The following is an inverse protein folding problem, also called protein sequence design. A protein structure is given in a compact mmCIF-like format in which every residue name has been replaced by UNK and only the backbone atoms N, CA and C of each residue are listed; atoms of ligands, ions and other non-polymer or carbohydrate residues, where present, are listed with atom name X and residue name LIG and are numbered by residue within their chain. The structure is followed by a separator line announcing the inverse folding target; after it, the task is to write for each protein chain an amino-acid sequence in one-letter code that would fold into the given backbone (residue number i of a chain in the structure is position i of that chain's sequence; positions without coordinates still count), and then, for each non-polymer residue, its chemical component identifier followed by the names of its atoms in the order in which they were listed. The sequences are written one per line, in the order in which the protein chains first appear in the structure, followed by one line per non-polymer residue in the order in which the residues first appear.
data_IF_949079806976
#
_entry.id   IF_949079806976
#
_cell.length_a   1.000
_cell.length_b   1.000
_cell.length_c   1.000
_cell.angle_alpha   90.00
_cell.angle_beta   90.00
_cell.angle_gamma   90.00
#
_symmetry.space_group_name_H-M   'P 1'
#
loop_
_entity.id
_entity.type
_entity.pdbx_description
1 polymer ?
#
# COMPACT_ATOMS: atom_id res chain seq x y z
N UNK A 1 -16.82 -0.07 -9.40
CA UNK A 1 -15.29 -0.40 -9.02
C UNK A 1 -15.22 -0.91 -10.51
N UNK A 2 -13.44 -0.95 -11.03
CA UNK A 2 -13.25 -2.04 -12.00
C UNK A 2 -12.53 -3.38 -11.04
N UNK A 3 -12.37 -3.55 -11.05
CA UNK A 3 -10.99 -4.81 -10.43
C UNK A 3 -9.96 -5.54 -11.19
N UNK A 4 -8.79 -4.83 -11.53
CA UNK A 4 -7.57 -5.01 -12.22
C UNK A 4 -6.13 -5.72 -11.62
N UNK A 5 -6.16 -6.84 -12.44
CA UNK A 5 -5.46 -7.81 -11.32
C UNK A 5 -4.02 -7.82 -12.63
N UNK A 6 -3.27 -7.40 -12.19
CA UNK A 6 -1.84 -7.61 -12.97
C UNK A 6 -0.89 -8.58 -12.54
N UNK A 7 -0.53 -9.18 -13.55
CA UNK A 7 0.14 -10.81 -13.35
C UNK A 7 1.62 -10.40 -14.11
N UNK A 8 2.62 -11.36 -13.01
CA UNK A 8 4.31 -11.23 -14.25
C UNK A 8 4.30 -12.63 -14.01
N UNK A 9 5.00 -12.17 -15.42
CA UNK A 9 6.17 -13.51 -16.06
C UNK A 9 7.10 -13.89 -14.96
N UNK A 10 7.65 -12.47 -14.22
CA UNK A 10 9.10 -12.70 -13.73
C UNK A 10 8.52 -13.31 -12.74
N UNK A 11 7.63 -12.64 -12.20
CA UNK A 11 7.55 -12.90 -10.56
C UNK A 11 7.05 -14.74 -10.70
N UNK A 12 6.34 -14.93 -11.41
CA UNK A 12 6.25 -16.81 -11.77
C UNK A 12 7.30 -17.89 -12.16
N UNK A 13 8.50 -17.16 -12.80
CA UNK A 13 9.52 -17.59 -12.79
C UNK A 13 10.54 -17.49 -11.32
N UNK A 14 10.56 -16.31 -10.56
CA UNK A 14 11.00 -16.07 -9.83
C UNK A 14 10.68 -17.53 -8.66
N UNK A 15 9.27 -17.51 -8.59
CA UNK A 15 8.44 -18.57 -7.35
C UNK A 15 9.25 -19.57 -7.84
N UNK A 16 8.95 -20.48 -9.50
CA UNK A 16 9.85 -21.68 -9.81
C UNK A 16 11.38 -21.64 -9.53
N UNK A 17 12.27 -20.63 -9.41
CA UNK A 17 13.25 -20.47 -9.16
C UNK A 17 13.61 -20.28 -7.54
N UNK A 18 12.75 -20.18 -6.35
CA UNK A 18 12.53 -20.25 -5.16
C UNK A 18 12.30 -21.83 -5.15
N UNK A 19 11.35 -22.79 -5.69
CA UNK A 19 10.81 -24.21 -5.53
C UNK A 19 11.71 -24.89 -5.30
N UNK A 20 13.21 -24.40 -6.37
CA UNK A 20 14.61 -25.78 -6.36
C UNK A 20 15.45 -25.21 -5.34
N UNK A 21 15.58 -23.76 -4.10
CA UNK A 21 15.97 -23.62 -3.15
C UNK A 21 15.63 -24.27 -2.18
N UNK A 22 16.84 -24.96 -1.53
CA UNK A 22 16.40 -25.32 -0.03
C UNK A 22 17.38 -24.80 1.12
N UNK A 23 17.81 -23.57 1.69
CA UNK A 23 18.35 -22.38 1.99
C UNK A 23 17.27 -22.12 2.93
N UNK A 24 17.83 -21.53 4.20
CA UNK A 24 16.90 -20.86 5.02
C UNK A 24 15.89 -19.83 4.59
N UNK A 25 16.62 -19.29 3.78
CA UNK A 25 15.97 -18.01 3.54
C UNK A 25 14.71 -18.28 2.30
N UNK A 26 15.25 -19.00 1.34
CA UNK A 26 14.33 -19.10 0.29
C UNK A 26 13.21 -20.58 1.40
N UNK A 27 13.22 -21.00 1.86
CA UNK A 27 12.20 -21.66 3.24
C UNK A 27 10.79 -20.72 3.72
N UNK A 28 11.90 -19.71 4.15
CA UNK A 28 11.08 -18.72 4.95
C UNK A 28 10.42 -17.84 3.70
N UNK A 29 10.64 -17.55 2.61
CA UNK A 29 9.88 -16.62 1.78
C UNK A 29 8.92 -17.64 1.19
N UNK A 30 8.87 -19.00 0.89
CA UNK A 30 8.49 -20.01 0.34
C UNK A 30 6.99 -19.79 1.44
N UNK A 31 7.07 -20.21 2.51
CA UNK A 31 6.44 -20.01 3.38
C UNK A 31 5.43 -19.01 3.47
N UNK A 32 6.01 -17.69 3.33
CA UNK A 32 5.60 -16.33 3.24
C UNK A 32 4.78 -16.00 1.88
N UNK A 33 4.93 -16.59 0.99
CA UNK A 33 4.21 -16.70 -0.25
C UNK A 33 3.01 -17.53 0.11
N UNK A 34 2.82 -18.35 0.54
CA UNK A 34 2.13 -19.55 0.98
C UNK A 34 0.99 -19.05 2.23
N UNK A 35 1.25 -18.22 2.46
CA UNK A 35 0.31 -17.70 3.55
C UNK A 35 -0.67 -16.82 3.03
N UNK A 36 -1.87 -17.26 3.20
CA UNK A 36 -3.31 -17.00 2.59
C UNK A 36 -3.48 -15.08 2.85
N UNK A 37 -3.70 -14.67 2.20
CA UNK A 37 -4.09 -13.27 1.58
C UNK A 37 -5.78 -12.58 2.64
N UNK A 38 -5.78 -12.87 3.89
CA UNK A 38 -6.77 -12.26 4.52
C UNK A 38 -7.30 -11.36 4.34
N UNK A 39 -6.58 -10.16 3.27
CA UNK A 39 -7.58 -9.21 3.22
C UNK A 39 -8.62 -9.75 2.16
N UNK A 40 -8.65 -10.57 1.57
CA UNK A 40 -9.59 -11.35 0.51
C UNK A 40 -10.05 -12.21 1.08
N UNK A 41 -10.07 -13.03 2.19
CA UNK A 41 -10.82 -14.44 2.37
C UNK A 41 -12.46 -14.22 3.26
N UNK A 42 -13.32 -14.11 2.58
CA UNK A 42 -14.66 -14.12 3.39
C UNK A 42 -14.83 -14.11 4.87
N UNK A 43 -15.12 -13.59 5.49
CA UNK A 43 -15.21 -13.42 6.89
C UNK A 43 -13.81 -13.36 8.00
N UNK A 44 -13.10 -12.70 7.19
CA UNK A 44 -11.49 -12.64 7.81
C UNK A 44 -12.03 -10.99 8.02
N UNK A 45 -11.56 -10.54 9.80
CA UNK A 45 -11.72 -9.02 9.86
C UNK A 45 -10.85 -8.51 8.96
N UNK A 46 -10.03 -8.65 8.23
CA UNK A 46 -9.12 -7.76 7.28
C UNK A 46 -9.89 -7.40 6.64
N UNK A 47 -10.53 -8.68 5.47
CA UNK A 47 -11.74 -8.27 4.68
C UNK A 47 -12.66 -7.18 4.81
N UNK A 48 -13.28 -7.48 5.39
CA UNK A 48 -14.34 -6.81 6.27
C UNK A 48 -13.82 -5.18 5.73
N UNK A 49 -12.79 -4.86 7.08
CA UNK A 49 -11.94 -3.47 6.77
C UNK A 49 -12.06 -3.01 5.49
N UNK A 50 -11.27 -3.94 4.75
CA UNK A 50 -10.62 -3.55 3.41
C UNK A 50 -12.14 -3.25 2.39
N UNK A 51 -13.28 -3.95 2.80
CA UNK A 51 -14.43 -3.97 1.99
C UNK A 51 -15.15 -3.05 2.19
N UNK A 52 -15.63 -2.68 3.78
CA UNK A 52 -16.06 -1.15 4.49
C UNK A 52 -15.20 -0.02 3.79
N UNK A 53 -14.22 0.03 4.06
CA UNK A 53 -13.50 0.83 3.45
C UNK A 53 -13.93 1.68 1.92
N UNK A 54 -13.49 0.33 0.62
CA UNK A 54 -13.77 0.29 -0.43
C UNK A 54 -14.97 0.89 -0.69
N UNK A 55 -16.36 0.42 0.33
CA UNK A 55 -18.07 0.58 -0.35
C UNK A 55 -17.97 2.10 -0.22
N UNK A 56 -17.15 3.01 0.98
CA UNK A 56 -17.33 4.65 1.12
C UNK A 56 -17.63 5.33 -0.30
N UNK A 57 -18.51 6.24 -0.72
CA UNK A 57 -19.09 6.88 -1.78
C UNK A 57 -18.34 7.28 -2.66
N UNK A 58 -17.34 7.97 -1.71
CA UNK A 58 -15.71 8.43 -2.08
C UNK A 58 -14.91 7.67 -3.38
N UNK A 59 -14.91 6.30 -3.05
CA UNK A 59 -14.25 5.50 -3.98
C UNK A 59 -14.57 4.77 -4.94
N UNK A 60 -16.29 5.24 -4.89
CA UNK A 60 -17.39 4.41 -6.32
C UNK A 60 -16.12 4.48 -7.73
N UNK A 61 -15.86 5.47 -8.10
CA UNK A 61 -15.28 5.33 -9.29
C UNK A 61 -13.26 5.29 -9.00
N UNK A 62 -13.17 4.34 -8.23
CA UNK A 62 -12.17 3.81 -7.89
C UNK A 62 -11.82 2.34 -8.58
N UNK A 63 -10.60 1.98 -9.19
CA UNK A 63 -10.08 1.18 -10.04
C UNK A 63 -9.69 0.16 -7.97
N UNK A 64 -10.12 -1.30 -8.68
CA UNK A 64 -9.30 -1.81 -7.40
C UNK A 64 -8.26 -2.77 -7.78
N UNK A 65 -6.93 -2.84 -7.30
CA UNK A 65 -5.49 -3.22 -8.14
C UNK A 65 -4.90 -4.26 -7.32
N UNK A 66 -4.49 -5.53 -7.71
CA UNK A 66 -3.68 -6.70 -7.38
C UNK A 66 -2.94 -6.48 -7.94
N UNK A 67 -1.34 -6.81 -7.50
CA UNK A 67 -0.30 -6.25 -8.17
C UNK A 67 0.57 -7.83 -7.30
N UNK A 68 1.76 -8.25 -7.99
CA UNK A 68 2.38 -9.08 -7.95
C UNK A 68 3.08 -8.85 -6.16
N UNK A 69 3.56 -10.21 -5.68
CA UNK A 69 4.04 -10.29 -4.59
C UNK A 69 5.54 -9.90 -4.30
N UNK A 70 6.04 -10.26 -5.49
CA UNK A 70 7.74 -10.18 -5.77
C UNK A 70 8.05 -9.21 -6.79
N UNK A 71 8.86 -8.50 -6.40
CA UNK A 71 8.78 -7.32 -7.30
C UNK A 71 10.13 -6.67 -7.21
N UNK A 72 10.57 -6.23 -8.75
CA UNK A 72 12.31 -5.63 -8.80
C UNK A 72 12.28 -4.47 -7.93
N UNK A 73 13.73 -4.04 -7.63
CA UNK A 73 14.17 -3.27 -6.48
C UNK A 73 13.97 -2.36 -6.45
N UNK A 74 14.53 -1.50 -7.87
CA UNK A 74 14.23 -0.16 -8.14
C UNK A 74 12.81 0.09 -8.76
N UNK A 75 11.61 -0.53 -8.97
CA UNK A 75 10.24 0.14 -8.69
C UNK A 75 9.83 0.34 -7.07
N UNK A 76 10.56 -0.67 -6.58
CA UNK A 76 9.71 -0.67 -5.06
C UNK A 76 10.73 0.66 -4.76
N UNK A 77 11.79 0.96 -4.67
CA UNK A 77 12.55 1.80 -4.12
C UNK A 77 13.42 3.26 -4.71
N UNK A 78 13.85 3.04 -6.13
CA UNK A 78 14.15 4.18 -6.72
C UNK A 78 13.26 4.91 -7.52
N UNK A 79 12.06 4.77 -7.85
CA UNK A 79 10.72 5.14 -8.09
C UNK A 79 10.38 6.33 -7.55
N UNK A 80 10.18 5.49 -5.61
CA UNK A 80 9.77 6.27 -4.64
C UNK A 80 11.08 7.37 -3.80
N UNK A 81 11.59 7.66 -4.58
CA UNK A 81 12.93 8.38 -4.28
C UNK A 81 13.69 7.71 -2.89
N UNK A 82 13.78 6.56 -2.28
CA UNK A 82 14.54 5.80 -1.76
C UNK A 82 16.08 5.54 -2.35
N UNK A 83 16.85 6.67 -1.78
CA UNK A 83 18.67 5.84 -2.64
C UNK A 83 19.03 4.84 -2.09
N UNK A 84 20.03 4.31 -2.40
CA UNK A 84 20.88 3.14 -2.10
C UNK A 84 20.68 2.98 -0.47
N UNK A 85 21.51 4.08 0.29
CA UNK A 85 21.43 4.16 1.62
C UNK A 85 20.34 3.69 2.43
N UNK A 86 19.36 3.82 2.15
CA UNK A 86 17.74 4.47 2.66
C UNK A 86 17.80 3.04 3.90
N UNK A 87 17.20 2.94 4.43
CA UNK A 87 17.12 1.77 5.47
C UNK A 87 16.18 0.90 5.30
N UNK A 88 15.03 1.18 4.89
CA UNK A 88 14.53 0.05 4.11
C UNK A 88 15.17 -1.12 2.55
N UNK A 89 15.87 -0.43 2.19
CA UNK A 89 16.42 -1.18 1.27
C UNK A 89 17.70 -2.32 1.94
N UNK A 90 17.92 -2.05 3.47
CA UNK A 90 18.59 -2.96 4.08
C UNK A 90 18.22 -4.54 4.36
N UNK A 91 19.06 -5.66 3.87
CA UNK A 91 18.92 -7.02 3.73
C UNK A 91 18.18 -7.27 5.25
N UNK A 92 18.56 -6.49 6.65
CA UNK A 92 18.34 -6.47 7.42
C UNK A 92 16.49 -6.86 7.56
N UNK A 93 15.61 -5.64 6.82
CA UNK A 93 14.65 -4.59 6.92
C UNK A 93 13.42 -5.64 5.67
N UNK A 94 14.58 -6.14 5.05
CA UNK A 94 13.90 -6.59 3.10
C UNK A 94 14.09 -7.90 2.71
N UNK A 95 12.70 -8.88 2.50
CA UNK A 95 13.11 -10.37 1.93
C UNK A 95 13.85 -10.23 0.50
N UNK A 96 14.83 -10.54 0.26
CA UNK A 96 15.36 -10.42 -1.24
C UNK A 96 15.42 -11.94 -1.83
N UNK A 97 14.61 -12.00 -2.84
CA UNK A 97 15.02 -13.44 -3.88
C UNK A 97 16.36 -13.43 -4.56
N UNK A 98 16.54 -12.42 -5.13
CA UNK A 98 18.10 -12.07 -5.68
C UNK A 98 18.49 -11.12 -5.12
N UNK A 99 19.31 -10.18 -6.46
CA UNK A 99 20.03 -8.90 -5.58
C UNK A 99 18.80 -7.76 -6.41
N UNK A 100 18.14 -8.27 -7.20
CA UNK A 100 17.59 -7.41 -8.05
C UNK A 100 15.74 -7.72 -7.23
N UNK A 101 15.42 -8.81 -6.96
CA UNK A 101 13.99 -8.89 -6.71
C UNK A 101 13.57 -9.24 -5.16
N UNK A 102 12.63 -8.30 -4.54
CA UNK A 102 11.99 -8.56 -3.30
C UNK A 102 10.97 -9.12 -2.80
N UNK A 103 10.12 -9.44 -1.95
CA UNK A 103 9.21 -9.19 -1.31
C UNK A 103 8.74 -7.95 -1.43
N UNK A 104 6.94 -7.04 -1.78
CA UNK A 104 6.86 -5.73 -1.62
C UNK A 104 6.95 -5.21 -0.19
N UNK A 105 7.42 -4.59 0.42
CA UNK A 105 7.48 -4.27 1.76
C UNK A 105 6.42 -2.74 2.16
N UNK A 106 5.50 -2.53 1.04
CA UNK A 106 4.83 -1.52 1.16
C UNK A 106 3.64 -1.57 -0.21
N UNK A 107 2.43 -1.03 0.34
CA UNK A 107 1.57 -0.92 -1.40
C UNK A 107 1.83 -0.10 -2.27
N UNK A 108 2.31 1.11 -2.28
CA UNK A 108 2.22 2.33 -2.95
C UNK A 108 3.07 1.81 -4.25
N UNK A 109 4.42 0.33 -4.29
CA UNK A 109 4.35 -0.13 -5.76
C UNK A 109 3.25 -0.11 -6.36
N UNK A 110 1.92 -0.01 -6.35
CA UNK A 110 1.21 -0.71 -7.08
C UNK A 110 0.48 1.01 -7.89
N UNK A 111 1.47 1.84 -7.70
CA UNK A 111 1.33 3.21 -9.18
C UNK A 111 1.93 2.79 -10.01
N UNK A 112 3.26 2.49 -9.89
CA UNK A 112 3.97 2.03 -11.27
C UNK A 112 2.94 0.70 -11.95
N UNK A 113 2.32 -0.11 -11.25
CA UNK A 113 2.26 -0.99 -11.47
C UNK A 113 0.40 -0.85 -12.64
N UNK A 114 0.15 0.11 -12.02
CA UNK A 114 -1.41 0.84 -12.07
C UNK A 114 -1.20 1.34 -13.74
N UNK A 115 0.24 2.41 -13.24
CA UNK A 115 0.19 2.86 -14.42
C UNK A 115 0.83 2.39 -15.85
N UNK A 116 1.15 1.39 -15.82
CA UNK A 116 1.97 0.88 -17.32
C UNK A 116 0.70 -0.01 -17.70
N UNK A 117 -1.04 -0.76 -16.96
CA UNK A 117 -1.26 -1.34 -17.59
C UNK A 117 -2.14 -0.49 -18.82
N UNK A 118 -2.42 -1.52 -19.64
CA UNK A 118 -2.93 -0.83 -21.31
C UNK A 118 -4.08 0.50 -21.13
N UNK A 119 -5.05 -0.24 -20.01
CA UNK A 119 -6.43 0.83 -20.12
C UNK A 119 -6.10 1.82 -19.81
N UNK A 120 -5.12 2.08 -18.39
CA UNK A 120 -4.42 3.03 -17.75
C UNK A 120 -4.02 4.02 -18.54
N UNK A 121 -2.80 3.41 -19.18
CA UNK A 121 -2.23 4.55 -20.14
C UNK A 121 -3.27 4.92 -21.40
N UNK A 122 -4.27 4.11 -21.80
CA UNK A 122 -5.01 5.08 -22.67
C UNK A 122 -6.18 5.86 -21.66
N UNK A 123 -6.50 5.85 -20.64
CA UNK A 123 -6.62 6.81 -19.54
C UNK A 123 -5.93 8.30 -19.73
N UNK A 124 -4.96 8.04 -19.19
CA UNK A 124 -3.66 8.76 -19.26
C UNK A 124 -3.28 9.63 -20.52
N UNK A 125 -3.46 9.08 -21.47
CA UNK A 125 -3.90 10.13 -22.96
C UNK A 125 -4.95 10.89 -23.10
N UNK A 126 -6.39 10.28 -22.73
CA UNK A 126 -7.35 10.65 -22.84
C UNK A 126 -7.56 12.38 -21.25
N UNK A 127 -6.60 12.35 -20.42
CA UNK A 127 -6.31 13.20 -19.71
C UNK A 127 -7.34 12.63 -18.33
N UNK A 128 -7.09 12.00 -18.26
CA UNK A 128 -8.74 10.97 -16.99
C UNK A 128 -8.25 11.37 -15.53
N UNK A 129 -8.96 11.46 -14.85
CA UNK A 129 -8.69 11.62 -13.44
C UNK A 129 -8.72 10.13 -13.10
N UNK A 130 -7.39 9.50 -12.51
CA UNK A 130 -7.93 8.07 -11.77
C UNK A 130 -7.79 7.99 -10.57
N UNK A 131 -8.61 6.95 -9.84
CA UNK A 131 -8.19 6.61 -8.30
C UNK A 131 -7.93 4.93 -8.54
N UNK A 132 -7.47 4.42 -7.67
CA UNK A 132 -6.87 3.11 -7.65
C UNK A 132 -6.89 3.39 -6.05
N UNK A 133 -7.16 1.89 -5.23
CA UNK A 133 -7.13 1.06 -4.24
C UNK A 133 -6.36 -0.08 -4.25
N UNK A 134 -5.09 -0.64 -3.92
CA UNK A 134 -4.33 -1.62 -4.01
C UNK A 134 -4.71 -2.26 -2.18
N UNK A 135 -5.47 -3.24 -1.96
CA UNK A 135 -4.62 -3.65 -0.15
C UNK A 135 -4.20 -5.55 -0.81
N UNK A 136 -3.70 -6.20 0.43
CA UNK A 136 -3.02 -7.57 0.20
C UNK A 136 -1.95 -7.35 0.79
N UNK A 137 -1.17 -8.43 1.22
CA UNK A 137 0.00 -9.24 1.70
C UNK A 137 1.21 -8.00 1.31
N UNK A 138 2.09 -7.62 2.56
CA UNK A 138 3.14 -6.93 2.28
C UNK A 138 4.35 -7.59 3.56
N UNK A 139 5.56 -7.39 3.66
CA UNK A 139 6.51 -8.04 3.93
C UNK A 139 7.63 -7.05 4.45
N UNK A 140 7.95 -7.66 5.71
CA UNK A 140 8.84 -6.61 6.30
C UNK A 140 10.08 -7.97 7.65
N UNK A 141 11.36 -7.33 7.17
CA UNK A 141 11.51 -8.51 8.61
C UNK A 141 12.01 -7.44 9.81
N UNK A 142 10.51 -7.53 10.48
CA UNK A 142 10.61 -6.83 11.44
C UNK A 142 10.91 -8.05 12.47
N UNK A 143 10.89 -7.23 14.13
CA UNK A 143 11.10 -8.22 15.32
C UNK A 143 9.36 -8.51 15.28
N UNK A 144 9.29 -9.91 15.53
CA UNK A 144 7.60 -10.54 15.32
C UNK A 144 7.37 -9.95 17.44
N UNK A 145 6.60 -9.25 17.32
CA UNK A 145 5.85 -9.13 18.92
C UNK A 145 4.19 -8.80 18.86
N UNK A 146 3.79 -8.40 19.65
CA UNK A 146 2.39 -8.40 19.86
C UNK A 146 1.30 -7.51 19.14
N UNK A 147 2.50 -6.22 18.27
CA UNK A 147 1.84 -5.60 17.02
C UNK A 147 2.56 -5.88 16.02
N UNK A 148 3.96 -6.11 15.56
CA UNK A 148 4.71 -6.52 14.12
C UNK A 148 4.55 -7.97 13.79
N UNK A 149 3.92 -7.95 12.74
CA UNK A 149 4.50 -9.33 11.73
C UNK A 149 5.14 -9.44 10.69
N UNK A 150 5.82 -10.49 10.30
CA UNK A 150 7.03 -10.67 8.85
C UNK A 150 6.38 -10.47 8.11
N UNK A 151 4.65 -11.14 7.67
CA UNK A 151 3.86 -10.96 6.84
C UNK A 151 2.27 -10.17 7.48
N UNK A 152 1.59 -9.14 6.58
CA UNK A 152 0.63 -7.98 7.07
C UNK A 152 -0.14 -7.70 5.84
N UNK A 153 -0.63 -7.15 5.81
CA UNK A 153 -1.66 -6.68 4.98
C UNK A 153 -2.03 -5.15 4.74
N UNK A 154 -1.23 -4.02 3.59
CA UNK A 154 -1.92 -2.63 3.91
C UNK A 154 -2.67 -2.55 2.94
N UNK A 155 -3.69 -1.26 2.64
CA UNK A 155 -4.91 -0.94 2.44
C UNK A 155 -4.37 0.13 1.77
N UNK A 156 -3.97 0.83 0.57
CA UNK A 156 -3.48 1.93 0.09
C UNK A 156 -4.94 2.18 -0.75
N UNK A 157 -4.78 4.10 -1.06
CA UNK A 157 -5.19 4.73 -1.64
C UNK A 157 -4.65 5.77 -2.58
N UNK A 158 -4.69 6.04 -4.05
CA UNK A 158 -3.87 7.23 -4.50
C UNK A 158 -5.45 7.86 -5.42
N UNK A 159 -5.75 9.49 -5.50
CA UNK A 159 -5.73 9.79 -7.03
C UNK A 159 -5.06 10.70 -7.22
N UNK A 160 -5.21 10.58 -8.82
CA UNK A 160 -4.56 12.00 -9.11
C UNK A 160 -5.18 12.36 -10.62
N UNK A 161 -5.09 13.42 -10.75
CA UNK A 161 -5.61 14.24 -12.07
C UNK A 161 -4.02 14.96 -12.72
N UNK A 162 -4.75 15.49 -14.09
CA UNK A 162 -4.41 16.36 -14.88
C UNK A 162 -4.01 17.45 -14.20
N UNK A 163 -3.12 18.05 -13.73
CA UNK A 163 -2.75 20.04 -13.64
C UNK A 163 -3.73 20.95 -13.81
N UNK A 164 -4.36 20.53 -15.13
CA UNK A 164 -4.81 21.59 -16.46
C UNK A 164 -6.44 21.43 -16.16
N UNK A 165 -6.58 20.74 -14.99
CA UNK A 165 -7.85 20.02 -14.76
C UNK A 165 -7.98 20.39 -13.28
N UNK A 166 -7.34 20.53 -12.97
CA UNK A 166 -7.24 20.63 -10.68
C UNK A 166 -6.13 20.50 -10.33
N UNK A 167 -5.99 21.24 -9.30
CA UNK A 167 -4.99 21.03 -8.45
C UNK A 167 -5.37 20.33 -6.81
N UNK A 168 -5.41 19.79 -7.18
CA UNK A 168 -5.37 18.35 -5.36
C UNK A 168 -4.32 19.55 -4.30
N UNK A 169 -5.28 19.42 -3.02
CA UNK A 169 -5.21 20.52 -2.22
C UNK A 169 -4.51 19.12 -1.20
N UNK A 170 -4.00 19.40 -0.08
CA UNK A 170 -3.97 18.83 1.65
C UNK A 170 -5.29 18.55 2.20
N UNK A 171 -6.41 19.50 1.80
CA UNK A 171 -7.79 19.76 2.19
C UNK A 171 -8.47 18.49 1.93
N UNK A 172 -8.60 18.37 0.46
CA UNK A 172 -8.58 17.04 -0.47
C UNK A 172 -8.42 15.42 0.38
N UNK A 173 -6.79 15.62 0.58
CA UNK A 173 -6.29 14.53 0.75
C UNK A 173 -7.23 14.63 2.82
N UNK A 174 -6.99 15.47 3.69
CA UNK A 174 -7.46 15.55 5.02
C UNK A 174 -9.16 14.98 4.68
N UNK A 175 -10.01 15.32 3.98
CA UNK A 175 -11.46 14.99 3.48
C UNK A 175 -11.48 13.21 3.17
N UNK A 176 -10.88 13.04 2.29
CA UNK A 176 -11.00 11.49 2.32
C UNK A 176 -10.32 10.65 3.84
N UNK A 177 -9.61 10.97 4.27
CA UNK A 177 -8.91 10.37 5.33
C UNK A 177 -10.35 10.75 6.44
N UNK A 178 -10.85 11.95 6.78
CA UNK A 178 -11.70 12.04 7.47
C UNK A 178 -12.74 11.08 7.44
N UNK A 179 -13.37 10.69 5.76
CA UNK A 179 -14.41 10.18 6.26
C UNK A 179 -14.34 8.82 6.23
N UNK A 180 -13.31 8.62 6.45
CA UNK A 180 -12.74 7.13 6.49
C UNK A 180 -12.47 6.88 8.09
N UNK A 181 -12.35 7.57 8.65
CA UNK A 181 -12.11 7.64 10.44
C UNK A 181 -13.51 8.45 11.28
N UNK A 182 -14.51 8.67 10.42
CA UNK A 182 -15.85 9.13 10.49
C UNK A 182 -16.92 8.26 10.24
N UNK A 183 -16.67 7.33 9.34
CA UNK A 183 -17.75 6.32 8.68
C UNK A 183 -17.43 4.70 9.12
N UNK A 184 -16.03 4.76 9.00
CA UNK A 184 -15.60 3.22 9.31
C UNK A 184 -15.58 3.06 10.72
N UNK A 185 -14.77 3.81 10.71
CA UNK A 185 -14.19 3.86 12.65
C UNK A 185 -14.99 4.29 13.51
N UNK A 186 -15.36 5.46 12.96
CA UNK A 186 -16.66 6.47 14.15
C UNK A 186 -15.69 6.42 15.36
N UNK A 187 -14.70 6.88 14.79
CA UNK A 187 -13.49 7.75 15.91
C UNK A 187 -13.10 9.00 15.76
N UNK A 188 -12.86 9.63 16.74
CA UNK A 188 -12.49 10.89 16.75
C UNK A 188 -10.82 10.90 16.23
N UNK A 189 -10.43 11.93 15.28
CA UNK A 189 -9.41 11.86 14.52
C UNK A 189 -8.04 13.13 14.76
N UNK A 190 -7.64 12.95 14.40
CA UNK A 190 -6.14 14.24 14.08
C UNK A 190 -4.61 13.89 13.13
N UNK A 191 -4.55 14.95 12.27
CA UNK A 191 -3.51 14.93 11.71
C UNK A 191 -1.89 15.88 12.52
N UNK A 192 -1.13 15.47 11.93
CA UNK A 192 0.32 15.54 12.18
C UNK A 192 1.21 15.76 11.06
N UNK A 193 1.60 16.77 10.84
CA UNK A 193 3.22 16.57 9.50
C UNK A 193 3.76 15.41 9.79
N UNK A 194 4.41 15.06 8.77
CA UNK A 194 5.48 14.22 8.65
C UNK A 194 6.31 14.41 7.43
N UNK A 195 6.97 13.43 7.06
CA UNK A 195 7.97 13.11 6.12
C UNK A 195 8.02 11.75 5.49
N UNK A 196 7.58 11.97 4.02
CA UNK A 196 7.98 10.38 3.36
C UNK A 196 8.76 10.92 1.87
N UNK A 197 9.14 9.75 1.92
CA UNK A 197 10.33 10.03 0.54
C UNK A 197 9.47 10.62 -0.79
N UNK A 198 8.51 9.75 -1.37
CA UNK A 198 7.09 10.05 -2.40
C UNK A 198 5.92 10.84 -1.80
N UNK A 199 5.60 11.91 -0.81
CA UNK A 199 4.67 12.86 -0.94
C UNK A 199 5.53 14.35 -0.05
N UNK A 200 4.92 14.91 -0.13
CA UNK A 200 5.26 16.37 0.16
C UNK A 200 3.80 17.33 0.17
N UNK A 201 3.48 18.20 0.75
CA UNK A 201 3.44 17.51 2.60
C UNK A 201 2.57 16.26 2.79
N UNK A 202 3.72 15.93 3.67
CA UNK A 202 2.98 14.42 4.44
C UNK A 202 2.45 14.87 5.63
N UNK A 203 1.43 13.42 5.83
CA UNK A 203 0.40 13.88 7.57
C UNK A 203 0.95 12.02 8.02
N UNK A 204 0.95 12.22 9.34
CA UNK A 204 0.44 11.08 10.06
C UNK A 204 -1.43 11.34 10.10
N UNK A 205 -1.85 10.30 10.52
CA UNK A 205 -3.41 10.25 11.02
C UNK A 205 -3.77 9.59 12.42
N UNK A 206 -4.01 10.06 13.27
CA UNK A 206 -4.41 9.06 14.55
C UNK A 206 -5.73 9.08 14.66
N UNK A 207 -6.28 7.99 15.17
CA UNK A 207 -7.58 8.09 15.77
C UNK A 207 -7.85 7.13 17.05
N UNK A 208 -8.43 7.81 18.06
CA UNK A 208 -9.03 7.47 18.92
C UNK A 208 -9.99 6.11 19.16
N UNK A 209 -9.49 5.37 19.76
CA UNK A 209 -9.87 3.99 19.48
C UNK A 209 -9.89 3.42 20.61
N UNK A 210 -11.08 3.46 21.63
CA UNK A 210 -11.55 2.49 23.20
C UNK A 210 -10.34 3.43 23.45
N UNK A 211 -10.63 4.81 23.66
CA UNK A 211 -10.25 5.86 24.28
C UNK A 211 -8.12 5.59 24.40
N UNK A 212 -7.72 5.23 23.36
CA UNK A 212 -6.44 5.21 23.12
C UNK A 212 -6.29 6.13 21.70
N UNK A 213 -5.45 6.48 21.88
CA UNK A 213 -4.95 7.27 19.86
C UNK A 213 -3.61 6.39 19.52
N UNK A 214 -4.51 5.81 18.39
CA UNK A 214 -3.44 5.18 17.40
C UNK A 214 -3.06 5.25 15.95
N UNK A 215 -1.65 5.40 15.76
CA UNK A 215 -1.35 5.76 14.44
C UNK A 215 -2.32 5.01 13.33
N UNK A 216 -2.96 5.55 12.25
CA UNK A 216 -3.62 4.74 11.62
C UNK A 216 -2.82 4.79 9.89
N UNK A 217 -2.15 5.55 9.48
CA UNK A 217 -1.91 5.68 8.60
C UNK A 217 -0.54 6.58 7.84
N UNK A 218 0.16 6.68 7.29
CA UNK A 218 0.51 7.70 6.59
C UNK A 218 -0.03 8.13 4.97
N UNK A 219 0.09 9.59 4.93
CA UNK A 219 -0.28 10.17 3.82
C UNK A 219 0.71 11.33 3.07
N UNK A 220 0.09 11.86 2.03
CA UNK A 220 0.58 13.62 1.76
C UNK A 220 -0.01 13.23 0.12
N UNK A 221 0.56 14.78 -0.55
CA UNK A 221 0.35 14.86 -1.58
C UNK A 221 1.60 13.89 -2.22
N UNK A 222 1.37 13.68 -3.55
CA UNK A 222 2.33 12.86 -4.17
C UNK A 222 3.23 13.44 -4.49
N UNK A 223 4.77 13.83 -4.23
CA UNK A 223 5.77 14.04 -5.40
C UNK A 223 5.78 14.35 -6.50
N UNK A 224 5.90 15.42 -7.66
CA UNK A 224 6.14 15.23 -9.07
C UNK A 224 7.01 14.75 -9.53
N UNK A 225 8.03 14.62 -8.73
CA UNK A 225 9.17 13.69 -9.31
C UNK A 225 9.07 12.38 -8.90
N UNK A 226 8.08 11.65 -7.48
CA UNK A 226 7.68 10.19 -7.79
C UNK A 226 7.24 10.02 -9.28
N UNK A 227 6.04 10.83 -9.77
CA UNK A 227 5.33 10.45 -10.95
C UNK A 227 5.95 10.38 -11.97
N UNK A 228 7.43 12.04 -12.27
CA UNK A 228 7.91 11.88 -13.74
C UNK A 228 9.05 10.60 -13.21
N UNK A 229 9.57 9.88 -12.34
CA UNK A 229 10.07 9.09 -12.17
C UNK A 229 9.19 7.62 -12.76
N UNK A 230 8.55 7.42 -12.57
CA UNK A 230 7.23 6.39 -12.90
C UNK A 230 6.43 6.51 -14.86
N UNK A 231 7.26 8.16 -15.35
CA UNK A 231 6.85 8.24 -16.53
C UNK A 231 5.89 8.81 -16.95
N UNK A 232 4.75 9.29 -15.71
CA UNK A 232 3.56 10.58 -15.72
C UNK A 232 4.29 11.99 -15.35
N UNK A 233 4.02 12.65 -16.39
CA UNK A 233 4.00 14.00 -16.42
C UNK A 233 2.93 15.04 -16.38
N UNK A 234 2.50 16.32 -15.79
CA UNK A 234 1.20 17.12 -15.64
C UNK A 234 0.48 16.42 -14.98
N UNK A 235 0.81 15.63 -13.98
CA UNK A 235 -0.58 15.00 -13.18
C UNK A 235 0.04 15.20 -11.71
N UNK A 236 -0.68 15.97 -10.94
CA UNK A 236 -0.44 15.71 -9.20
C UNK A 236 -2.55 14.93 -8.70
N UNK A 237 -1.69 14.77 -7.57
CA UNK A 237 -2.69 14.16 -6.63
C UNK A 237 -2.21 13.68 -4.96
N UNK A 238 -3.23 12.84 -4.46
CA UNK A 238 -2.46 12.42 -3.01
C UNK A 238 -2.65 11.00 -2.77
N UNK A 239 -2.20 10.51 -1.84
CA UNK A 239 -1.98 9.02 -1.88
C UNK A 239 -2.40 8.72 0.12
N UNK A 240 -2.74 7.53 0.31
CA UNK A 240 -2.25 7.05 1.72
C UNK A 240 -1.95 5.92 1.72
N UNK A 241 -1.91 5.01 2.57
CA UNK A 241 -1.50 3.52 3.32
C UNK A 241 -1.53 3.51 4.66
N UNK A 242 -2.31 2.09 5.12
CA UNK A 242 -2.49 1.70 6.15
C UNK A 242 -2.25 0.28 6.65
N UNK A 243 -1.32 -0.14 7.61
CA UNK A 243 -1.52 -1.76 8.30
C UNK A 243 -3.20 -1.95 8.79
N UNK A 244 -3.61 -3.19 7.70
CA UNK A 244 -5.07 -3.73 8.19
C UNK A 244 -5.29 -4.27 9.60
N UNK A 245 -4.02 -4.76 10.32
CA UNK A 245 -3.95 -5.45 11.34
C UNK A 245 -3.62 -4.87 12.60
N UNK A 246 -3.42 -3.71 12.85
CA UNK A 246 -3.05 -2.86 13.83
C UNK A 246 -4.62 -2.41 13.83
N UNK A 247 -5.24 -1.55 12.54
CA UNK A 247 -6.48 -1.28 12.61
C UNK A 247 -7.38 -2.40 13.63
N UNK A 248 -7.57 -3.42 12.92
CA UNK A 248 -8.62 -4.72 13.43
C UNK A 248 -8.36 -5.17 14.41
N UNK A 249 -6.85 -5.28 14.76
CA UNK A 249 -6.85 -5.41 16.66
C UNK A 249 -6.95 -4.53 17.26
N UNK A 250 -7.16 -2.89 17.19
CA UNK A 250 -7.43 -2.01 17.71
C UNK A 250 -9.24 -2.20 18.24
N UNK A 251 -9.87 -2.14 16.77
CA UNK A 251 -11.33 -2.30 16.43
C UNK A 251 -11.88 -3.28 17.09
N UNK A 252 -11.00 -4.52 17.63
CA UNK A 252 -11.59 -5.88 18.17
C UNK A 252 -11.36 -6.04 19.77
N UNK A 253 -9.96 -5.24 20.21
CA UNK A 253 -9.87 -5.10 21.63
C UNK A 253 -8.60 -6.56 21.58
N UNK A 254 -8.04 -6.66 20.58
CA UNK A 254 -6.96 -7.89 20.91
C UNK A 254 -6.03 -7.75 21.05
N UNK A 255 -5.51 -8.42 22.28
CA UNK A 255 -4.57 -7.71 23.02
C UNK A 255 -2.73 -8.64 21.92
N UNK A 256 -3.17 -8.84 21.02
CA UNK A 256 -1.98 -9.71 20.40
C UNK A 256 -2.74 -9.91 18.69
N UNK A 257 -1.50 -9.04 17.34
CA UNK A 257 -1.94 -9.44 15.92
C UNK A 257 -2.41 -10.66 15.80
N UNK A 258 -1.55 -11.95 16.24
CA UNK A 258 -1.30 -12.66 16.07
C UNK A 258 -2.85 -13.93 16.30
N UNK A 259 -3.63 -12.99 16.79
CA UNK A 259 -4.81 -13.58 16.82
C UNK A 259 -6.10 -13.19 15.37
N UNK A 260 -5.51 -12.47 14.86
CA UNK A 260 -5.97 -12.09 13.62
C UNK A 260 -6.08 -13.40 12.38
#
# INVERSE_FOLDING_TARGET
MNTIEIKSDEEAKLIKSLEKRDDFEAKRIKRYLEMPDLSRIPGSPIAELSNRISALSRFNNFDIVKIPEIVPTHILFDLFNMPSGHPARSKSDTYYIDEENVLRTHDPVFWYYYLNHPTIKERIKNKETLGAICYGKVYRKDEIDRSHMNVFHQFGAWLITPDDKNVITSDDLKNALSDIATNVFKAKFRFYEHQFPYTDPSFEMEAEINGKWIEMLGSGLVRKTVLVNMGLTGYNGWAFGFGLERLAMASMELPDIRLL
#
